data_IF_979899368583
#
_entry.id   IF_979899368583
#
_cell.length_a   1.000
_cell.length_b   1.000
_cell.length_c   1.000
_cell.angle_alpha   90.00
_cell.angle_beta   90.00
_cell.angle_gamma   90.00
#
_symmetry.space_group_name_H-M   'P 1'
#
loop_
_entity.id
_entity.type
_entity.pdbx_description
1 polymer ?
#
# COMPACT_ATOMS: atom_id res chain seq x y z
N UNK A 1 -29.34 8.41 -13.04
CA UNK A 1 -29.69 6.73 -12.91
C UNK A 1 -28.08 6.27 -12.93
N UNK A 2 -27.15 5.88 -12.18
CA UNK A 2 -25.99 4.99 -12.29
C UNK A 2 -26.15 4.09 -13.46
N UNK A 3 -24.88 4.47 -14.33
CA UNK A 3 -24.28 3.87 -15.61
C UNK A 3 -24.24 2.13 -15.28
N UNK A 4 -25.16 1.52 -15.55
CA UNK A 4 -25.60 0.13 -15.71
C UNK A 4 -23.82 -0.80 -16.26
N UNK A 5 -23.56 -0.98 -15.33
CA UNK A 5 -22.14 -1.84 -14.96
C UNK A 5 -22.39 -2.64 -15.94
N UNK A 6 -21.59 -3.26 -16.91
CA UNK A 6 -21.81 -4.92 -17.53
C UNK A 6 -20.83 -5.58 -16.80
N UNK A 7 -21.46 -7.34 -17.13
CA UNK A 7 -20.97 -8.21 -16.29
C UNK A 7 -19.54 -8.22 -16.26
N UNK A 8 -18.51 -7.60 -17.51
CA UNK A 8 -17.09 -7.35 -17.71
C UNK A 8 -16.63 -6.58 -16.21
N UNK A 9 -17.23 -5.77 -16.56
CA UNK A 9 -16.82 -4.34 -15.73
C UNK A 9 -16.90 -5.01 -14.08
N UNK A 10 -18.13 -5.53 -13.80
CA UNK A 10 -18.52 -6.45 -12.62
C UNK A 10 -17.19 -7.09 -12.01
N UNK A 11 -16.61 -7.95 -13.40
CA UNK A 11 -15.84 -9.08 -12.78
C UNK A 11 -14.36 -8.38 -12.74
N UNK A 12 -14.12 -7.43 -13.04
CA UNK A 12 -12.62 -6.52 -12.90
C UNK A 12 -12.65 -5.98 -11.68
N UNK A 13 -13.62 -4.92 -11.30
CA UNK A 13 -13.90 -4.24 -10.42
C UNK A 13 -13.95 -5.27 -9.37
N UNK A 14 -14.20 -6.24 -9.05
CA UNK A 14 -14.41 -7.27 -7.75
C UNK A 14 -12.87 -7.50 -7.55
N UNK A 15 -12.26 -8.34 -8.77
CA UNK A 15 -10.82 -8.77 -8.44
C UNK A 15 -10.18 -7.58 -8.22
N UNK A 16 -10.29 -6.04 -8.72
CA UNK A 16 -9.29 -5.14 -8.88
C UNK A 16 -9.59 -4.85 -7.37
N UNK A 17 -10.48 -4.60 -6.65
CA UNK A 17 -10.72 -4.50 -4.82
C UNK A 17 -10.08 -5.80 -4.02
N UNK A 18 -10.27 -6.85 -4.36
CA UNK A 18 -9.69 -7.77 -4.00
C UNK A 18 -8.09 -7.91 -3.44
N UNK A 19 -7.95 -7.30 -4.86
CA UNK A 19 -6.14 -7.04 -5.20
C UNK A 19 -5.49 -6.39 -4.22
N UNK A 20 -6.56 -4.87 -3.98
CA UNK A 20 -6.27 -3.89 -3.47
C UNK A 20 -6.38 -3.77 -1.83
N UNK A 21 -7.22 -5.01 -1.60
CA UNK A 21 -7.56 -5.04 0.06
C UNK A 21 -6.36 -6.24 0.35
N UNK A 22 -6.09 -6.96 -0.80
CA UNK A 22 -4.89 -8.14 -0.38
C UNK A 22 -3.53 -7.31 -0.21
N UNK A 23 -2.77 -6.22 -1.12
CA UNK A 23 -2.03 -5.54 -0.88
C UNK A 23 -1.74 -4.51 0.24
N UNK A 24 -3.43 -4.08 0.72
CA UNK A 24 -3.06 -3.03 1.95
C UNK A 24 -2.83 -3.95 2.94
N UNK A 25 -3.16 -5.25 3.36
CA UNK A 25 -3.48 -6.34 4.29
C UNK A 25 -2.02 -6.38 4.43
N UNK A 26 -0.74 -7.05 3.33
CA UNK A 26 -0.05 -7.45 3.01
C UNK A 26 1.36 -6.42 3.46
N UNK A 27 1.12 -4.97 3.11
CA UNK A 27 1.69 -4.32 3.43
C UNK A 27 1.58 -4.02 5.17
N UNK A 28 0.80 -3.66 5.46
CA UNK A 28 0.23 -3.55 6.71
C UNK A 28 1.37 -4.76 7.57
N UNK A 29 0.38 -5.97 7.73
CA UNK A 29 1.02 -7.04 8.71
C UNK A 29 2.70 -7.49 8.03
N UNK A 30 3.27 -7.04 6.89
CA UNK A 30 4.62 -6.85 7.00
C UNK A 30 5.52 -6.04 7.42
N UNK A 31 4.70 -4.77 7.52
CA UNK A 31 5.52 -3.55 8.11
C UNK A 31 5.59 -3.90 10.02
N UNK A 32 4.46 -4.16 10.30
CA UNK A 32 4.48 -4.61 11.92
C UNK A 32 5.17 -6.31 12.21
N UNK A 33 5.75 -7.12 11.24
CA UNK A 33 6.97 -7.87 11.82
C UNK A 33 8.08 -6.76 12.34
N UNK A 34 8.33 -5.51 12.37
CA UNK A 34 9.82 -4.69 12.80
C UNK A 34 9.25 -4.78 14.38
N UNK A 35 8.00 -4.68 14.79
CA UNK A 35 7.14 -4.66 16.51
C UNK A 35 6.84 -6.07 16.85
N UNK A 36 7.18 -7.27 16.53
CA UNK A 36 7.05 -8.20 16.44
C UNK A 36 5.43 -8.95 16.10
N UNK A 37 4.91 -8.04 16.11
CA UNK A 37 3.52 -8.48 15.65
C UNK A 37 2.92 -9.26 15.24
N UNK A 38 3.45 -9.15 14.00
CA UNK A 38 2.99 -10.62 12.89
C UNK A 38 4.43 -11.34 12.40
N UNK A 39 3.62 -12.48 12.65
CA UNK A 39 5.33 -13.67 12.14
C UNK A 39 5.55 -13.98 10.86
N UNK A 40 4.03 -13.79 10.27
CA UNK A 40 3.85 -14.52 9.05
C UNK A 40 2.58 -13.63 8.00
N UNK A 41 2.29 -14.67 7.06
CA UNK A 41 0.99 -14.07 6.33
C UNK A 41 0.98 -15.60 5.39
N UNK A 42 -0.46 -15.65 5.57
CA UNK A 42 -0.59 -16.97 4.50
C UNK A 42 -2.66 -16.73 4.17
N UNK A 43 -2.58 -16.36 2.79
CA UNK A 43 -3.79 -16.13 2.06
C UNK A 43 -5.04 -16.94 2.27
N UNK A 44 -6.09 -17.10 2.43
CA UNK A 44 -6.92 -17.95 2.05
C UNK A 44 -7.34 -17.48 0.77
N UNK A 45 -7.56 -17.86 -0.60
CA UNK A 45 -6.61 -18.97 -0.70
C UNK A 45 -6.02 -18.98 -2.34
N UNK A 46 -5.11 -20.40 -2.53
CA UNK A 46 -4.45 -19.96 -3.56
C UNK A 46 -4.98 -20.24 -4.89
N UNK A 47 -5.98 -21.03 -5.48
CA UNK A 47 -6.26 -22.07 -5.82
C UNK A 47 -8.00 -22.27 -5.73
N UNK A 48 -8.37 -22.69 -6.98
CA UNK A 48 -9.66 -23.30 -7.02
C UNK A 48 -9.63 -24.70 -7.59
N UNK A 49 -10.98 -25.23 -6.27
CA UNK A 49 -11.21 -26.52 -7.09
C UNK A 49 -12.44 -26.78 -8.57
N UNK A 50 -12.92 -25.84 -8.53
CA UNK A 50 -13.74 -25.50 -10.10
C UNK A 50 -14.03 -24.38 -10.52
N UNK A 51 -14.68 -24.29 -11.68
CA UNK A 51 -15.00 -22.81 -11.86
C UNK A 51 -16.34 -22.32 -10.95
N UNK A 52 -16.05 -21.17 -10.26
CA UNK A 52 -16.36 -20.64 -9.12
C UNK A 52 -15.91 -18.79 -8.89
N UNK A 53 -17.14 -18.30 -8.20
CA UNK A 53 -16.63 -17.50 -7.06
C UNK A 53 -16.12 -17.78 -6.04
N UNK A 54 -14.80 -17.26 -5.79
CA UNK A 54 -14.58 -17.83 -4.65
C UNK A 54 -13.03 -16.34 -4.17
N UNK A 55 -12.44 -16.79 -2.89
CA UNK A 55 -11.14 -16.13 -2.95
C UNK A 55 -9.44 -16.42 -3.31
N UNK A 56 -9.98 -17.08 -4.06
CA UNK A 56 -8.76 -17.72 -4.89
C UNK A 56 -7.76 -16.46 -5.42
N UNK A 57 -6.52 -16.68 -5.57
CA UNK A 57 -5.35 -15.83 -5.87
C UNK A 57 -5.30 -16.18 -7.67
N UNK A 58 -5.31 -17.31 -7.66
CA UNK A 58 -5.59 -18.34 -9.14
C UNK A 58 -6.95 -19.32 -9.56
N UNK A 59 -7.27 -18.96 -10.35
CA UNK A 59 -8.72 -19.44 -10.95
C UNK A 59 -8.24 -21.27 -11.33
N UNK A 60 -9.20 -21.76 -11.42
CA UNK A 60 -9.25 -23.00 -11.89
C UNK A 60 -8.46 -23.65 -12.76
N UNK A 61 -8.23 -23.22 -14.12
CA UNK A 61 -7.87 -22.66 -15.05
C UNK A 61 -6.61 -22.28 -14.97
N UNK A 62 -5.87 -22.11 -13.75
CA UNK A 62 -4.86 -21.92 -13.46
C UNK A 62 -4.08 -20.39 -13.84
N UNK A 63 -4.84 -19.65 -13.88
CA UNK A 63 -4.81 -18.07 -14.78
C UNK A 63 -4.97 -17.61 -12.91
N UNK A 64 -3.60 -16.58 -13.19
CA UNK A 64 -3.59 -15.64 -11.96
C UNK A 64 -4.28 -14.55 -11.79
N UNK A 65 -5.29 -13.70 -10.91
CA UNK A 65 -5.86 -13.32 -10.64
C UNK A 65 -5.21 -11.91 -10.48
N UNK A 66 -5.43 -10.68 -10.34
CA UNK A 66 -5.30 -9.51 -9.98
C UNK A 66 -4.43 -9.51 -8.90
N UNK A 67 -5.03 -10.16 -8.05
CA UNK A 67 -4.80 -10.20 -6.27
C UNK A 67 -3.18 -11.19 -6.41
N UNK A 68 -3.15 -11.77 -7.10
CA UNK A 68 -1.93 -12.69 -6.95
C UNK A 68 -0.46 -11.97 -6.98
N UNK A 69 -1.03 -10.99 -8.37
CA UNK A 69 0.00 -9.89 -8.82
C UNK A 69 0.51 -8.94 -7.60
N UNK A 70 -0.86 -8.41 -7.03
CA UNK A 70 -0.67 -7.37 -6.37
C UNK A 70 0.06 -8.28 -4.86
N UNK A 71 -0.29 -9.21 -4.64
CA UNK A 71 0.26 -9.99 -3.28
C UNK A 71 2.30 -10.29 -3.91
N UNK A 72 2.53 -10.79 -4.97
CA UNK A 72 3.68 -10.67 -5.66
C UNK A 72 4.39 -9.64 -5.53
N UNK A 73 3.54 -8.73 -5.72
CA UNK A 73 4.67 -7.17 -5.81
C UNK A 73 4.70 -7.00 -4.16
N UNK A 74 3.72 -7.13 -2.93
CA UNK A 74 3.88 -6.85 -1.78
C UNK A 74 5.06 -8.08 -0.87
N UNK A 75 5.08 -9.04 -1.17
CA UNK A 75 5.92 -9.65 -0.78
C UNK A 75 7.41 -9.72 -1.84
N UNK A 76 7.22 -8.97 -2.12
CA UNK A 76 8.86 -8.55 -3.24
C UNK A 76 10.10 -8.45 -1.88
N UNK A 77 11.62 -8.71 -2.52
CA UNK A 77 11.99 -8.82 -1.56
C UNK A 77 13.02 -6.84 -0.64
N UNK A 78 12.27 -6.36 -1.84
CA UNK A 78 12.81 -5.15 -1.65
C UNK A 78 11.11 -4.40 -2.35
N UNK A 79 10.59 -3.59 -0.96
CA UNK A 79 9.51 -2.94 -1.09
C UNK A 79 9.32 -1.30 -0.79
N UNK A 80 8.50 -0.55 -0.97
CA UNK A 80 8.63 0.71 -0.37
C UNK A 80 6.94 0.95 -0.50
N UNK A 81 6.56 1.05 1.03
CA UNK A 81 5.09 1.88 1.10
C UNK A 81 5.13 3.15 1.65
N UNK A 82 4.09 3.49 1.38
CA UNK A 82 3.51 5.18 2.20
C UNK A 82 2.09 4.91 2.75
N UNK A 83 1.95 5.65 3.53
CA UNK A 83 0.55 5.90 4.36
C UNK A 83 0.38 7.34 4.59
N UNK A 84 -0.72 7.82 3.79
CA UNK A 84 -0.98 9.28 4.53
C UNK A 84 -2.07 9.24 5.76
N UNK A 85 -1.77 9.90 6.69
CA UNK A 85 -2.94 9.75 7.62
C UNK A 85 -3.01 11.43 8.01
N UNK A 86 -4.57 11.47 8.69
CA UNK A 86 -4.93 13.05 8.76
C UNK A 86 -4.67 13.10 10.42
N UNK A 87 -4.06 14.20 10.36
CA UNK A 87 -3.62 15.16 12.13
C UNK A 87 -4.73 16.43 11.95
N UNK A 88 -5.53 16.14 12.40
CA UNK A 88 -6.16 17.10 13.30
C UNK A 88 -5.36 17.62 14.66
N UNK A 89 -5.05 18.76 13.75
CA UNK A 89 -3.99 20.05 14.49
C UNK A 89 -5.50 20.31 15.78
N UNK A 90 -5.03 20.45 17.10
CA UNK A 90 -5.86 21.09 18.16
C UNK A 90 -5.91 22.53 17.94
N UNK A 91 -6.90 23.02 17.55
CA UNK A 91 -7.17 24.71 17.54
C UNK A 91 -6.62 24.93 19.11
N UNK A 92 -5.46 26.30 18.94
CA UNK A 92 -5.11 26.79 20.04
C UNK A 92 -6.12 28.00 19.68
N UNK A 93 -6.80 28.78 21.21
CA UNK A 93 -7.51 29.68 21.48
C UNK A 93 -8.09 30.86 20.45
N UNK A 94 -7.07 31.34 19.32
CA UNK A 94 -7.35 31.77 18.50
C UNK A 94 -7.95 31.74 17.04
N UNK A 95 -9.15 32.17 16.44
CA UNK A 95 -9.84 32.05 15.68
C UNK A 95 -9.83 31.44 14.03
N UNK A 96 -10.22 30.44 13.95
CA UNK A 96 -11.14 29.71 12.76
C UNK A 96 -9.86 29.74 11.79
N UNK A 97 -9.01 29.08 12.37
CA UNK A 97 -7.95 28.56 11.00
C UNK A 97 -7.76 27.05 10.83
N UNK A 98 -8.82 26.57 10.21
CA UNK A 98 -8.91 24.84 10.31
C UNK A 98 -7.55 24.87 9.67
N UNK A 99 -6.05 24.45 10.24
CA UNK A 99 -4.80 24.16 9.48
C UNK A 99 -5.28 22.11 9.52
N UNK A 100 -5.38 21.91 8.06
CA UNK A 100 -5.50 20.26 8.46
C UNK A 100 -4.07 20.10 7.70
N UNK A 101 -3.21 19.13 8.84
CA UNK A 101 -2.09 18.59 8.45
C UNK A 101 -2.33 17.37 8.42
N UNK A 102 -1.51 16.99 7.03
CA UNK A 102 -1.16 15.39 6.76
C UNK A 102 -0.09 15.16 7.19
N UNK A 103 0.11 14.11 7.90
CA UNK A 103 1.47 13.37 8.13
C UNK A 103 1.87 11.86 7.09
N UNK A 104 3.15 12.27 6.56
CA UNK A 104 3.09 11.32 5.78
C UNK A 104 4.52 10.14 6.23
N UNK A 105 3.60 8.59 6.46
CA UNK A 105 4.31 7.97 6.85
C UNK A 105 4.97 6.41 5.77
N UNK A 106 6.37 6.65 6.02
CA UNK A 106 7.27 6.20 4.45
C UNK A 106 7.92 5.04 5.45
N UNK A 107 8.32 3.64 4.63
CA UNK A 107 8.96 2.88 5.46
C UNK A 107 8.85 1.50 3.92
N UNK A 108 10.04 0.81 4.27
CA UNK A 108 10.10 0.24 3.47
C UNK A 108 10.71 -1.54 3.45
N UNK A 109 11.06 -2.52 2.48
CA UNK A 109 11.98 -3.71 3.21
C UNK A 109 12.61 -3.66 1.99
N UNK A 110 13.70 -4.13 2.35
CA UNK A 110 14.92 -4.25 1.67
C UNK A 110 15.85 -5.53 2.09
N UNK A 111 16.74 -6.36 1.45
CA UNK A 111 17.77 -7.22 2.30
C UNK A 111 19.07 -6.59 2.02
N UNK A 112 19.48 -5.53 0.47
CA UNK A 112 20.81 -4.93 -0.26
C UNK A 112 20.94 -4.16 1.00
N UNK A 113 22.12 -4.07 1.38
CA UNK A 113 22.62 -2.80 2.45
C UNK A 113 23.14 -1.59 1.98
N UNK A 114 22.58 -1.18 0.49
CA UNK A 114 22.70 0.01 -0.20
C UNK A 114 21.27 0.60 -1.05
N UNK A 115 20.86 0.70 -0.16
CA UNK A 115 19.36 1.44 -0.57
C UNK A 115 19.53 2.93 -0.54
N UNK A 116 19.44 3.44 -1.61
CA UNK A 116 19.24 4.94 -0.88
C UNK A 116 17.99 5.25 -1.36
N UNK A 117 17.17 6.05 -0.95
CA UNK A 117 15.31 6.49 -0.96
C UNK A 117 15.51 8.26 -1.16
N UNK A 118 14.91 8.67 -1.99
CA UNK A 118 14.76 9.74 -2.55
C UNK A 118 13.28 10.31 -2.42
N UNK A 119 12.89 11.02 -2.01
CA UNK A 119 11.64 12.09 -1.45
C UNK A 119 11.22 13.02 -2.41
N UNK A 120 10.35 13.35 -3.38
CA UNK A 120 10.55 14.60 -3.60
C UNK A 120 8.54 14.92 -3.92
N UNK A 121 8.42 15.83 -3.28
CA UNK A 121 7.33 16.42 -3.46
C UNK A 121 6.64 17.58 -4.49
N UNK A 122 6.21 17.74 -5.38
CA UNK A 122 5.70 18.47 -6.61
C UNK A 122 4.22 19.42 -6.27
N UNK A 123 4.32 20.54 -6.80
CA UNK A 123 3.33 21.53 -6.28
C UNK A 123 2.28 20.79 -7.71
N UNK A 124 1.04 21.49 -7.81
CA UNK A 124 0.20 21.59 -8.78
C UNK A 124 0.85 21.70 -10.42
N UNK A 125 1.72 22.48 -10.30
CA UNK A 125 2.55 22.94 -11.79
C UNK A 125 3.24 21.98 -11.96
N UNK A 126 4.04 21.22 -11.31
CA UNK A 126 5.26 20.40 -11.24
C UNK A 126 5.90 20.86 -10.66
N UNK A 127 6.70 21.95 -10.17
CA UNK A 127 7.87 22.16 -9.37
C UNK A 127 8.04 21.52 -7.70
N UNK A 128 9.11 21.19 -8.07
CA UNK A 128 9.28 19.96 -6.43
C UNK A 128 9.57 21.52 -5.26
N UNK A 129 8.87 21.26 -4.54
CA UNK A 129 9.13 21.68 -3.35
C UNK A 129 9.49 21.45 -1.81
N UNK A 130 9.80 20.42 -2.12
CA UNK A 130 10.57 19.59 -0.92
C UNK A 130 11.03 18.10 -1.56
N UNK A 131 12.66 18.29 -1.34
CA UNK A 131 13.30 16.93 -1.67
C UNK A 131 13.96 16.59 -0.78
N UNK A 132 14.09 15.27 -0.07
CA UNK A 132 15.22 14.60 0.95
C UNK A 132 16.05 13.31 0.24
N UNK A 133 16.80 13.33 0.88
CA UNK A 133 17.89 11.85 0.10
C UNK A 133 18.05 11.11 1.33
N UNK A 134 18.02 10.41 1.54
CA UNK A 134 18.52 9.23 2.61
C UNK A 134 19.00 8.21 1.79
N UNK A 135 20.74 7.92 2.64
CA UNK A 135 21.41 7.43 1.95
C UNK A 135 21.55 5.88 3.23
N UNK A 136 22.59 4.90 2.23
CA UNK A 136 22.98 3.58 3.50
C UNK A 136 21.78 3.27 4.40
N UNK A 137 20.47 2.83 3.92
CA UNK A 137 19.36 2.34 4.88
C UNK A 137 19.33 1.13 4.63
N UNK A 138 19.90 0.38 5.83
CA UNK A 138 20.02 -1.17 6.21
C UNK A 138 18.87 -1.83 6.25
N UNK A 139 17.87 -0.82 7.04
CA UNK A 139 16.41 -1.28 7.00
C UNK A 139 15.41 0.02 6.88
N UNK A 140 14.66 0.28 6.06
CA UNK A 140 13.86 1.34 5.63
C UNK A 140 13.24 1.99 6.96
N UNK A 141 13.26 2.79 8.37
CA UNK A 141 12.48 3.05 9.15
C UNK A 141 12.62 4.67 8.98
N UNK A 142 11.61 5.03 8.34
CA UNK A 142 11.35 6.64 8.37
C UNK A 142 10.15 6.86 8.93
N UNK A 143 10.41 7.90 10.46
CA UNK A 143 9.03 7.89 11.21
C UNK A 143 8.74 9.45 10.55
N UNK A 144 7.47 9.42 10.15
CA UNK A 144 6.98 10.57 10.24
C UNK A 144 7.67 12.04 9.58
N UNK A 145 7.53 12.08 8.43
CA UNK A 145 7.43 13.73 7.87
C UNK A 145 6.40 14.47 8.55
N UNK A 146 6.17 15.57 8.89
CA UNK A 146 5.04 16.48 8.78
C UNK A 146 4.67 17.35 7.87
#
# INVERSE_FOLDING_TARGET
KPQILTIESWIYLTQLMQSDALSFAYRYWRRNWLDYKTGGIIVWQLNDCWPSISWSTVDFLKIPKLSYYGIKREISETLIGCYRSKVDMKSEHIQNTFSNGYELDIWGFGNDKNLTLEIEFYNELGDIYFANKIDGLISLLIKSIP
#
